data_IF_310273036436
#
_entry.id   IF_310273036436
#
_cell.length_a   1.000
_cell.length_b   1.000
_cell.length_c   1.000
_cell.angle_alpha   90.00
_cell.angle_beta   90.00
_cell.angle_gamma   90.00
#
_symmetry.space_group_name_H-M   'P 1'
#
loop_
_entity.id
_entity.type
_entity.pdbx_description
1 polymer ?
#
# COMPACT_ATOMS: atom_id res chain seq x y z
N UNK A 1 18.93 1.07 12.62
CA UNK A 1 19.19 -0.07 12.03
C UNK A 1 18.37 -0.63 11.73
N UNK A 2 16.57 -0.42 11.30
CA UNK A 2 15.54 -0.93 10.28
C UNK A 2 15.38 0.26 9.53
N UNK A 3 15.28 -0.58 8.27
CA UNK A 3 14.29 0.52 7.29
C UNK A 3 12.94 0.95 7.59
N UNK A 4 12.67 2.25 7.21
CA UNK A 4 11.11 2.69 7.24
C UNK A 4 10.60 2.65 5.98
N UNK A 5 9.37 2.23 6.05
CA UNK A 5 8.64 2.21 5.35
C UNK A 5 7.31 3.32 5.46
N UNK A 6 7.10 4.70 4.73
CA UNK A 6 6.74 5.47 5.08
C UNK A 6 5.12 5.81 4.69
N UNK A 7 4.33 5.72 5.05
CA UNK A 7 3.02 6.27 4.43
C UNK A 7 2.66 7.53 4.53
N UNK A 8 1.67 7.79 2.89
CA UNK A 8 1.47 9.04 3.15
C UNK A 8 -0.25 9.28 3.49
N UNK A 9 -0.52 10.45 4.04
CA UNK A 9 -2.02 10.33 4.12
C UNK A 9 -2.81 10.60 2.97
N UNK A 10 -3.56 10.13 2.77
CA UNK A 10 -4.62 9.77 1.37
C UNK A 10 -5.93 10.19 1.64
N UNK A 11 -6.01 10.71 2.91
CA UNK A 11 -7.67 10.80 3.42
C UNK A 11 -8.20 11.90 3.66
N UNK A 12 -7.48 12.57 4.24
CA UNK A 12 -7.95 13.72 4.27
C UNK A 12 -6.48 15.27 3.36
N UNK A 13 -5.74 14.29 3.00
CA UNK A 13 -4.69 15.32 2.67
C UNK A 13 -4.44 14.68 0.93
N UNK A 14 -3.27 14.33 0.15
CA UNK A 14 -2.85 13.69 -0.85
C UNK A 14 -1.45 14.93 -1.16
N UNK A 15 -1.52 14.26 -2.78
CA UNK A 15 -0.29 15.08 -3.42
C UNK A 15 0.09 15.89 -2.59
N UNK A 16 0.28 16.85 -2.23
CA UNK A 16 0.71 18.46 -1.87
C UNK A 16 1.76 17.90 -0.30
N UNK A 17 0.74 17.39 0.00
CA UNK A 17 1.17 16.72 1.35
C UNK A 17 2.37 15.46 1.40
N UNK A 18 2.45 14.99 0.22
CA UNK A 18 3.33 13.80 0.36
C UNK A 18 4.76 14.50 -0.49
N UNK A 19 4.33 14.94 -1.55
CA UNK A 19 5.64 15.99 -2.02
C UNK A 19 6.52 16.99 -0.99
N UNK A 20 5.61 17.29 -0.17
CA UNK A 20 5.98 18.39 0.84
C UNK A 20 6.98 17.62 1.84
N UNK A 21 6.37 16.22 2.59
CA UNK A 21 7.21 15.22 2.96
C UNK A 21 8.43 14.68 2.85
N UNK A 22 8.02 13.82 1.26
CA UNK A 22 10.09 13.57 0.44
C UNK A 22 10.47 14.40 0.15
N UNK A 23 10.41 16.19 0.09
CA UNK A 23 11.05 16.81 0.04
C UNK A 23 12.11 16.71 1.20
N UNK A 24 11.35 17.14 2.44
CA UNK A 24 11.28 16.97 3.87
C UNK A 24 12.39 16.01 4.53
N UNK A 25 12.29 14.99 4.00
CA UNK A 25 12.67 13.71 4.45
C UNK A 25 13.96 13.35 4.15
N UNK A 26 13.62 13.01 2.23
CA UNK A 26 14.53 12.91 1.72
C UNK A 26 15.92 14.18 0.83
N UNK A 27 15.48 15.18 1.08
CA UNK A 27 15.57 16.05 0.14
C UNK A 27 17.16 16.58 0.53
N UNK A 28 18.28 17.11 -0.10
CA UNK A 28 19.47 17.59 0.38
C UNK A 28 19.11 19.40 0.75
N UNK A 29 19.89 19.15 1.95
CA UNK A 29 19.61 20.61 2.49
C UNK A 29 20.12 22.31 1.29
N UNK A 30 18.87 22.92 1.17
CA UNK A 30 19.06 24.28 0.25
C UNK A 30 17.62 24.30 -0.20
N UNK A 31 17.09 23.78 0.16
CA UNK A 31 15.08 23.99 -0.04
C UNK A 31 14.75 23.78 1.42
N UNK A 32 13.80 24.74 1.79
CA UNK A 32 13.28 24.85 2.90
C UNK A 32 12.25 24.00 3.41
N UNK A 33 12.51 22.64 2.92
CA UNK A 33 11.56 22.18 3.61
C UNK A 33 12.98 20.81 4.19
N UNK A 34 14.06 20.86 3.63
CA UNK A 34 15.10 19.77 3.84
C UNK A 34 15.94 20.76 5.13
N UNK A 35 16.09 21.94 4.53
CA UNK A 35 16.79 23.21 5.99
C UNK A 35 16.06 23.02 6.59
N UNK A 36 14.27 22.50 7.01
CA UNK A 36 13.87 22.37 7.98
C UNK A 36 14.18 21.45 8.91
N UNK A 37 14.35 20.09 8.03
CA UNK A 37 14.83 18.91 8.66
C UNK A 37 16.31 19.11 9.10
N UNK A 38 17.03 19.65 8.75
CA UNK A 38 18.00 20.56 9.63
C UNK A 38 18.32 21.17 10.56
N UNK A 39 17.46 21.79 10.65
CA UNK A 39 17.04 22.94 11.85
C UNK A 39 16.36 21.85 12.84
N UNK A 40 15.83 20.41 12.55
CA UNK A 40 15.04 19.51 13.59
C UNK A 40 16.41 18.98 13.95
N UNK A 41 17.20 18.79 13.92
CA UNK A 41 18.39 18.25 14.00
C UNK A 41 18.76 17.24 13.59
N UNK A 42 17.92 17.09 11.56
CA UNK A 42 18.35 15.89 11.05
C UNK A 42 19.25 16.57 9.71
N UNK A 43 20.31 16.18 9.97
CA UNK A 43 21.49 16.67 8.92
C UNK A 43 21.27 15.97 7.88
N UNK A 44 21.16 15.01 7.65
CA UNK A 44 21.44 14.08 6.46
C UNK A 44 20.12 13.82 6.28
N UNK A 45 19.78 13.29 4.57
CA UNK A 45 18.52 13.05 4.41
C UNK A 45 18.44 11.43 4.83
N UNK A 46 17.28 11.12 4.77
CA UNK A 46 16.78 10.02 5.84
C UNK A 46 16.63 8.94 4.89
N UNK A 47 16.52 8.76 3.64
CA UNK A 47 16.68 7.71 2.55
C UNK A 47 15.59 7.17 2.71
N UNK A 48 14.49 7.35 2.76
CA UNK A 48 13.34 6.06 3.51
C UNK A 48 13.08 5.87 1.70
N UNK A 49 13.03 4.92 1.25
CA UNK A 49 12.92 4.45 -0.18
C UNK A 49 11.55 3.87 -0.23
N UNK A 50 10.90 3.28 0.75
CA UNK A 50 9.87 2.18 0.26
C UNK A 50 8.73 3.45 1.28
N UNK A 51 7.57 3.29 0.26
CA UNK A 51 6.52 4.63 0.29
C UNK A 51 5.16 3.98 0.62
N UNK A 52 4.15 3.84 1.36
CA UNK A 52 2.49 3.67 1.13
C UNK A 52 1.63 4.98 1.01
N UNK A 53 1.38 5.32 -0.39
CA UNK A 53 0.64 6.43 -0.33
C UNK A 53 -0.81 5.78 -0.31
N UNK A 54 -0.96 5.92 1.14
CA UNK A 54 -2.45 5.67 1.61
C UNK A 54 -2.30 4.41 2.48
N UNK A 55 -3.58 3.97 3.37
CA UNK A 55 -3.87 2.83 3.51
C UNK A 55 -5.83 2.40 3.74
N UNK A 56 -5.47 1.37 3.27
CA UNK A 56 -7.12 0.75 3.50
C UNK A 56 -7.83 1.33 2.33
N UNK A 57 -7.82 2.08 1.48
CA UNK A 57 -8.73 3.26 1.07
C UNK A 57 -10.19 2.54 0.53
N UNK A 58 -10.10 1.30 0.24
CA UNK A 58 -11.65 1.04 0.13
C UNK A 58 -12.32 0.23 1.40
N UNK A 59 -11.79 0.28 2.37
CA UNK A 59 -12.49 -0.03 3.54
C UNK A 59 -13.72 0.94 4.10
N UNK A 60 -14.96 0.91 4.22
CA UNK A 60 -15.80 1.38 4.72
C UNK A 60 -15.59 2.22 6.12
N UNK A 61 -14.93 1.60 6.96
CA UNK A 61 -14.26 2.29 8.26
C UNK A 61 -13.23 3.63 7.84
N UNK A 62 -12.39 3.71 6.78
CA UNK A 62 -11.64 4.56 6.67
C UNK A 62 -11.58 5.73 6.23
N UNK A 63 -11.11 7.18 7.00
CA UNK A 63 -11.29 8.48 6.69
C UNK A 63 -10.98 8.79 5.26
N UNK A 64 -11.92 9.32 4.63
CA UNK A 64 -11.91 10.00 2.92
C UNK A 64 -11.58 8.57 2.40
N UNK A 65 -11.86 7.53 2.75
CA UNK A 65 -11.67 5.99 1.87
C UNK A 65 -12.46 6.61 0.26
N UNK A 66 -12.26 5.85 -0.28
CA UNK A 66 -12.73 6.29 -1.89
C UNK A 66 -13.49 4.82 -2.63
N UNK A 67 -13.89 5.22 -4.25
CA UNK A 67 -14.31 4.02 -5.14
C UNK A 67 -12.47 3.45 -5.50
N UNK A 68 -12.74 2.26 -6.17
CA UNK A 68 -11.67 1.50 -6.82
C UNK A 68 -10.81 3.41 -7.90
N UNK A 69 -12.31 3.88 -8.82
CA UNK A 69 -12.08 4.68 -9.68
C UNK A 69 -11.33 6.03 -8.81
N UNK A 70 -11.95 6.38 -7.97
CA UNK A 70 -11.27 8.06 -7.30
C UNK A 70 -9.47 7.08 -6.88
N UNK A 71 -9.83 5.80 -6.09
CA UNK A 71 -7.91 6.12 -5.60
C UNK A 71 -7.08 5.92 -6.86
N UNK A 72 -7.50 4.72 -8.02
CA UNK A 72 -6.79 4.27 -9.02
C UNK A 72 -6.24 5.94 -10.04
N UNK A 73 -7.09 7.61 -9.70
CA UNK A 73 -6.71 8.60 -10.43
C UNK A 73 -6.23 9.53 -9.53
N UNK A 74 -5.85 9.13 -8.00
CA UNK A 74 -5.55 9.47 -6.67
C UNK A 74 -3.99 9.10 -6.69
N UNK A 75 -3.55 7.82 -6.81
CA UNK A 75 -2.34 7.15 -6.68
C UNK A 75 -1.66 7.36 -7.70
N UNK A 76 -2.10 7.27 -8.94
CA UNK A 76 -1.40 7.57 -10.12
C UNK A 76 -1.22 8.97 -10.41
N UNK A 77 -1.35 10.05 -9.77
CA UNK A 77 -0.97 11.37 -9.79
C UNK A 77 0.19 11.47 -9.11
N UNK A 78 -0.18 10.82 -7.52
CA UNK A 78 0.98 10.78 -6.50
C UNK A 78 2.03 9.83 -7.04
N UNK A 79 2.15 8.92 -7.26
CA UNK A 79 2.89 8.02 -7.32
C UNK A 79 3.62 8.56 -8.67
N UNK A 80 3.40 9.12 -10.03
CA UNK A 80 3.86 9.65 -11.02
C UNK A 80 5.01 11.38 -10.28
N UNK A 81 4.07 11.63 -9.40
CA UNK A 81 4.97 13.17 -9.08
C UNK A 81 6.15 12.58 -8.01
N UNK A 82 5.88 11.97 -7.15
CA UNK A 82 6.95 10.99 -6.03
C UNK A 82 8.36 10.11 -7.18
N UNK A 83 7.80 9.51 -8.17
CA UNK A 83 8.69 8.91 -8.72
C UNK A 83 9.43 10.11 -9.82
N UNK A 84 8.83 10.81 -10.48
CA UNK A 84 9.27 12.34 -10.86
C UNK A 84 10.63 13.17 -10.30
N UNK A 85 10.17 13.33 -8.98
CA UNK A 85 10.97 13.87 -7.99
C UNK A 85 12.16 12.91 -7.85
N UNK A 86 12.27 11.75 -7.16
CA UNK A 86 13.16 10.87 -7.02
C UNK A 86 12.65 9.24 -7.44
N UNK A 87 13.34 9.04 -8.58
CA UNK A 87 13.14 7.96 -9.44
C UNK A 87 13.15 6.43 -8.63
N UNK A 88 14.24 6.50 -7.59
CA UNK A 88 14.81 5.38 -6.76
C UNK A 88 13.82 5.01 -5.19
N UNK A 89 12.61 5.50 -5.58
CA UNK A 89 11.90 5.12 -4.61
C UNK A 89 11.33 3.86 -4.72
N UNK A 90 10.37 3.11 -3.63
CA UNK A 90 9.81 1.99 -3.88
C UNK A 90 8.65 2.29 -3.80
N UNK A 91 7.45 2.20 -4.48
CA UNK A 91 6.19 2.91 -4.32
C UNK A 91 4.81 1.70 -4.05
N UNK A 92 4.11 1.87 -3.00
CA UNK A 92 3.14 1.06 -2.60
C UNK A 92 1.79 1.61 -2.68
N UNK A 93 0.82 0.86 -3.75
CA UNK A 93 -0.14 1.17 -3.99
C UNK A 93 -1.31 -0.02 -2.81
N UNK A 94 -2.44 1.11 -2.23
CA UNK A 94 -2.92 0.12 -1.49
C UNK A 94 -4.30 -0.68 -2.67
N UNK A 95 -4.39 -2.41 -1.71
CA UNK A 95 -4.88 -3.37 -2.43
C UNK A 95 -6.50 -3.34 -1.24
N UNK A 96 -7.04 -4.28 -1.74
CA UNK A 96 -8.12 -4.44 -0.61
C UNK A 96 -7.62 -4.65 0.61
N UNK A 97 -8.58 -4.49 1.95
CA UNK A 97 -8.39 -4.80 2.77
C UNK A 97 -8.67 -5.78 3.31
N UNK A 98 -8.55 -7.05 2.34
CA UNK A 98 -8.78 -8.37 2.97
C UNK A 98 -9.75 -9.19 1.64
N UNK A 99 -9.67 -10.33 1.63
CA UNK A 99 -10.30 -11.25 0.97
C UNK A 99 -12.27 -11.38 1.07
N UNK A 100 -12.22 -10.77 2.22
CA UNK A 100 -14.10 -10.37 2.36
C UNK A 100 -14.16 -9.29 1.53
N UNK A 101 -13.98 -8.44 1.23
CA UNK A 101 -14.14 -7.21 0.61
C UNK A 101 -14.73 -7.49 -0.53
N UNK A 102 -15.93 -6.72 -0.93
CA UNK A 102 -17.19 -7.11 -1.73
C UNK A 102 -16.19 -6.62 -3.51
N UNK A 103 -14.96 -5.53 -3.06
CA UNK A 103 -14.51 -4.96 -4.37
C UNK A 103 -13.03 -5.71 -4.76
N UNK A 104 -12.93 -6.92 -3.67
CA UNK A 104 -11.48 -8.03 -3.52
C UNK A 104 -11.61 -8.33 -5.14
N UNK A 105 -9.90 -8.02 -5.56
CA UNK A 105 -9.64 -8.52 -7.01
C UNK A 105 -10.07 -7.14 -7.95
N UNK A 106 -11.06 -6.43 -7.91
CA UNK A 106 -11.18 -5.71 -8.60
C UNK A 106 -10.48 -4.58 -8.85
N UNK A 107 -10.65 -4.03 -7.00
CA UNK A 107 -9.73 -2.70 -6.25
C UNK A 107 -8.84 -2.66 -7.46
N UNK A 108 -7.64 -4.15 -7.13
CA UNK A 108 -6.17 -3.63 -7.22
C UNK A 108 -6.13 -4.28 -8.90
N UNK A 109 -7.06 -4.62 -9.79
CA UNK A 109 -7.52 -4.45 -11.39
C UNK A 109 -7.30 -3.17 -11.71
N UNK A 110 -8.28 -2.13 -11.30
CA UNK A 110 -8.58 -0.82 -11.44
C UNK A 110 -7.45 -0.11 -11.06
N UNK A 111 -6.76 0.06 -10.10
CA UNK A 111 -5.83 0.74 -9.26
C UNK A 111 -4.44 0.31 -9.69
N UNK A 112 -4.32 -0.73 -10.15
CA UNK A 112 -2.86 -1.35 -10.77
C UNK A 112 -2.63 -0.67 -12.06
N UNK A 113 -3.63 -0.95 -12.62
CA UNK A 113 -3.65 -1.25 -14.29
C UNK A 113 -3.42 0.61 -14.08
N UNK A 114 -3.91 1.56 -13.64
CA UNK A 114 -4.31 2.81 -14.20
C UNK A 114 -2.48 3.25 -13.86
N UNK A 115 -1.95 2.49 -12.88
CA UNK A 115 -0.97 3.59 -12.25
C UNK A 115 0.61 2.67 -12.14
N UNK A 116 0.14 1.66 -13.45
CA UNK A 116 1.32 1.01 -13.39
C UNK A 116 2.95 1.11 -13.53
N UNK A 117 3.26 2.17 -14.11
CA UNK A 117 4.76 2.72 -14.59
C UNK A 117 4.93 3.17 -13.38
N UNK A 118 4.37 3.77 -12.83
CA UNK A 118 5.14 4.06 -11.30
C UNK A 118 4.97 3.62 -9.86
N UNK A 119 4.49 2.66 -10.09
CA UNK A 119 3.81 1.64 -9.24
C UNK A 119 5.05 0.40 -8.79
N UNK A 120 5.72 -0.33 -7.68
CA UNK A 120 5.93 -1.08 -7.42
C UNK A 120 5.68 -2.16 -6.99
N UNK A 121 5.05 -1.84 -6.16
CA UNK A 121 4.13 -2.99 -5.00
C UNK A 121 3.03 -2.57 -5.00
N UNK A 122 2.06 -3.92 -4.44
CA UNK A 122 0.68 -3.58 -4.05
C UNK A 122 0.39 -3.74 -2.73
N UNK A 123 -0.56 -3.38 -1.71
CA UNK A 123 -0.29 -4.32 -0.26
C UNK A 123 -0.91 -5.08 -0.35
N UNK A 124 -1.16 -5.30 0.83
CA UNK A 124 -2.00 -6.88 0.84
C UNK A 124 -2.39 -7.18 2.60
N UNK A 125 -3.90 -7.35 3.27
CA UNK A 125 -4.26 -7.33 4.20
C UNK A 125 -4.79 -8.83 4.60
N UNK A 126 -4.01 -9.42 5.83
CA UNK A 126 -4.65 -10.63 5.68
C UNK A 126 -4.97 -11.10 7.21
N UNK A 127 -5.74 -11.16 7.77
CA UNK A 127 -5.94 -11.56 9.27
C UNK A 127 -6.69 -12.63 9.90
N UNK A 128 -6.61 -13.08 10.51
CA UNK A 128 -7.28 -14.55 11.21
C UNK A 128 -7.29 -14.72 12.50
N UNK A 129 -8.36 -15.14 12.73
CA UNK A 129 -8.62 -16.14 14.40
C UNK A 129 -9.66 -17.08 14.54
N UNK A 130 -9.56 -17.58 15.91
CA UNK A 130 -10.56 -18.50 15.47
C UNK A 130 -12.01 -17.96 16.22
N UNK A 131 -12.81 -17.94 15.33
CA UNK A 131 -13.79 -17.63 15.59
C UNK A 131 -14.76 -17.72 16.84
N UNK A 132 -14.73 -19.69 16.96
CA UNK A 132 -15.19 -20.02 18.35
C UNK A 132 -14.29 -19.95 19.62
N UNK A 133 -13.52 -19.03 19.45
CA UNK A 133 -12.72 -18.89 20.91
C UNK A 133 -13.75 -18.94 22.61
N UNK A 134 -15.00 -18.22 22.20
CA UNK A 134 -15.80 -17.81 23.25
C UNK A 134 -16.23 -19.06 23.46
N UNK A 135 -16.39 -20.24 23.00
CA UNK A 135 -17.33 -21.26 23.02
C UNK A 135 -16.12 -22.47 23.38
N UNK A 136 -15.39 -22.03 22.31
CA UNK A 136 -14.09 -23.10 22.13
C UNK A 136 -14.36 -24.63 21.37
N UNK A 137 -14.97 -23.85 20.00
CA UNK A 137 -15.44 -24.84 19.18
C UNK A 137 -14.56 -25.79 18.47
N UNK A 138 -14.71 -26.75 18.35
CA UNK A 138 -13.27 -27.92 17.61
C UNK A 138 -13.05 -27.78 16.22
N UNK A 139 -14.80 -27.29 15.30
CA UNK A 139 -14.92 -26.89 13.95
C UNK A 139 -13.97 -25.46 13.94
N UNK A 140 -14.15 -24.38 14.88
CA UNK A 140 -13.67 -23.16 14.37
C UNK A 140 -12.22 -23.31 14.66
N UNK A 141 -11.71 -24.03 15.70
CA UNK A 141 -10.44 -24.28 15.93
C UNK A 141 -9.52 -24.79 14.82
N UNK A 142 -10.40 -25.82 14.52
CA UNK A 142 -10.14 -26.35 12.85
C UNK A 142 -9.99 -25.36 11.73
N UNK A 143 -10.99 -24.59 11.57
CA UNK A 143 -10.52 -23.66 10.65
C UNK A 143 -9.53 -22.92 10.64
N UNK A 144 -9.33 -22.21 11.53
CA UNK A 144 -8.74 -21.23 12.29
C UNK A 144 -7.43 -22.26 11.61
N UNK A 145 -7.11 -23.39 12.27
CA UNK A 145 -5.46 -23.82 11.70
C UNK A 145 -5.27 -24.17 10.38
N UNK A 146 -6.84 -24.09 9.30
CA UNK A 146 -6.37 -24.53 8.17
C UNK A 146 -6.16 -22.78 7.16
N UNK A 147 -5.69 -21.15 8.31
CA UNK A 147 -6.39 -19.97 7.51
C UNK A 147 -4.95 -19.80 6.42
N UNK A 148 -3.74 -20.55 6.23
CA UNK A 148 -3.07 -20.53 5.57
C UNK A 148 -3.06 -20.87 3.87
N UNK A 149 -4.45 -21.79 3.93
CA UNK A 149 -5.13 -22.09 2.35
C UNK A 149 -6.39 -21.20 2.14
N UNK A 150 -6.79 -19.93 2.69
CA UNK A 150 -7.31 -18.98 2.48
C UNK A 150 -6.00 -17.71 2.01
N UNK A 151 -4.99 -17.18 2.61
CA UNK A 151 -3.87 -16.70 2.53
C UNK A 151 -3.46 -17.23 0.77
N UNK A 152 -3.20 -18.06 0.77
CA UNK A 152 -2.43 -19.16 -0.74
C UNK A 152 -3.71 -18.52 -1.75
N UNK A 153 -5.40 -18.41 -1.54
CA UNK A 153 -5.63 -18.00 -2.92
C UNK A 153 -5.85 -16.45 -2.76
N UNK A 154 -5.67 -15.86 -1.39
CA UNK A 154 -5.89 -14.07 -1.73
C UNK A 154 -4.79 -13.86 -2.55
N UNK A 155 -2.99 -14.49 -2.07
CA UNK A 155 -2.00 -13.96 -2.80
C UNK A 155 -2.25 -14.69 -4.15
N UNK A 156 -2.96 -15.47 -4.95
CA UNK A 156 -3.18 -16.04 -6.20
C UNK A 156 -3.61 -14.99 -6.92
N UNK A 157 -5.02 -14.79 -6.46
CA UNK A 157 -5.90 -13.71 -7.02
C UNK A 157 -5.07 -12.32 -6.66
N UNK A 158 -4.75 -11.30 -6.48
CA UNK A 158 -3.83 -10.54 -5.89
C UNK A 158 -2.69 -10.56 -6.99
N UNK A 159 -2.07 -11.18 -7.32
CA UNK A 159 -1.25 -11.92 -8.26
C UNK A 159 -1.34 -11.86 -9.51
N UNK A 160 -3.11 -12.31 -10.05
CA UNK A 160 -3.05 -12.23 -10.93
C UNK A 160 -3.95 -10.83 -11.50
N UNK A 161 -4.47 -10.22 -10.54
CA UNK A 161 -4.38 -9.02 -10.62
C UNK A 161 -3.49 -7.42 -11.10
N UNK A 162 -2.16 -7.97 -10.46
CA UNK A 162 -0.74 -7.35 -10.64
C UNK A 162 -0.35 -7.54 -11.86
N UNK A 163 -0.20 -9.00 -12.60
CA UNK A 163 0.07 -9.65 -13.79
C UNK A 163 -1.22 -9.08 -14.82
N UNK A 164 -2.16 -8.76 -14.66
CA UNK A 164 -3.21 -8.10 -16.11
C UNK A 164 -3.15 -6.73 -15.68
N UNK A 165 -2.28 -6.15 -14.69
CA UNK A 165 -1.96 -4.56 -14.68
C UNK A 165 -0.40 -4.25 -15.87
N UNK A 166 0.27 -5.22 -15.70
CA UNK A 166 1.31 -5.26 -16.53
C UNK A 166 1.09 -5.47 -17.79
N UNK A 167 0.48 -6.69 -18.22
CA UNK A 167 -0.01 -7.30 -19.61
C UNK A 167 -0.64 -6.00 -20.27
N UNK A 168 -1.77 -5.26 -19.64
CA UNK A 168 -2.76 -4.21 -20.33
C UNK A 168 -2.19 -2.56 -20.53
N UNK A 169 -0.83 -2.30 -20.10
CA UNK A 169 0.77 -1.84 -20.21
C UNK A 169 1.57 -2.28 -21.47
N UNK A 170 1.62 -3.24 -21.60
CA UNK A 170 2.42 -3.94 -22.16
C UNK A 170 4.00 -3.90 -21.33
N UNK A 171 3.98 -4.25 -20.01
CA UNK A 171 5.01 -3.85 -19.48
C UNK A 171 5.99 -5.48 -19.04
N UNK A 172 7.03 -5.29 -18.89
CA UNK A 172 7.87 -5.88 -18.26
C UNK A 172 8.31 -5.93 -16.69
N UNK A 173 7.93 -4.89 -16.09
CA UNK A 173 8.17 -5.11 -14.69
C UNK A 173 7.10 -5.64 -14.06
N UNK A 174 7.08 -6.47 -13.07
CA UNK A 174 6.13 -7.11 -12.26
C UNK A 174 5.80 -6.43 -10.81
N UNK A 175 4.66 -5.56 -10.65
CA UNK A 175 4.39 -5.42 -9.50
C UNK A 175 4.44 -6.64 -8.47
N UNK A 176 5.35 -6.73 -7.43
CA UNK A 176 5.05 -7.21 -6.33
C UNK A 176 4.29 -6.81 -5.36
N UNK A 177 3.83 -7.94 -4.29
CA UNK A 177 2.84 -8.11 -3.47
C UNK A 177 3.77 -7.72 -2.29
N UNK A 178 3.42 -6.58 -1.26
CA UNK A 178 3.52 -6.26 -0.12
C UNK A 178 2.83 -6.69 0.99
N UNK A 179 2.90 -8.05 1.53
CA UNK A 179 2.03 -8.48 2.78
C UNK A 179 2.31 -7.71 4.24
N UNK A 180 2.34 -5.78 4.06
CA UNK A 180 2.65 -5.16 5.11
C UNK A 180 1.54 -5.45 6.23
N UNK A 181 0.59 -6.24 6.20
CA UNK A 181 -0.50 -6.23 7.31
C UNK A 181 -0.98 -7.83 7.54
N UNK A 182 -0.28 -8.71 8.39
CA UNK A 182 -1.01 -9.84 8.44
C UNK A 182 -0.68 -10.78 9.69
N UNK A 183 -1.25 -11.42 10.27
CA UNK A 183 -1.13 -11.98 11.11
C UNK A 183 -2.94 -12.51 11.94
N UNK A 184 -2.45 -12.63 13.48
CA UNK A 184 -3.71 -13.14 14.14
C UNK A 184 -4.17 -12.26 15.05
N UNK A 185 -5.91 -11.75 14.84
CA UNK A 185 -5.87 -10.96 15.35
C UNK A 185 -7.43 -11.05 15.80
N UNK A 186 -8.19 -10.84 16.99
CA UNK A 186 -9.49 -11.14 17.19
C UNK A 186 -10.57 -9.85 17.54
#
# INVERSE_FOLDING_TARGET
GTEIMLAVNMGTRGLKAALDELEYVNGAPGTAWADQRVANGGAEPMDIKMWCIGNEMDGPWQVGHMSPEEYAGAVDKVAHAMKLAESGLELVACGSSGAYMPTFGTWEKTVLTKAYENLDFVSCHAYYFDRGHKTRTAASMQDFLASSEDMTKFIATVSDAADQAREANNGTKDIALSLDEWGVWY
#
